data_IF_552849786016
#
_entry.id   IF_552849786016
#
_cell.length_a   1.000
_cell.length_b   1.000
_cell.length_c   1.000
_cell.angle_alpha   90.00
_cell.angle_beta   90.00
_cell.angle_gamma   90.00
#
_symmetry.space_group_name_H-M   'P 1'
#
loop_
_entity.id
_entity.type
_entity.pdbx_description
1 polymer ?
#
# COMPACT_ATOMS: atom_id res chain seq x y z
N UNK A 1 -10.48 11.03 25.81
CA UNK A 1 -9.85 9.66 25.58
C UNK A 1 -9.91 8.52 25.83
N UNK A 2 -10.83 8.65 25.08
CA UNK A 2 -11.09 6.59 25.09
C UNK A 2 -11.12 6.23 24.20
N UNK A 3 -9.84 4.97 24.47
CA UNK A 3 -10.34 3.49 24.02
C UNK A 3 -10.33 2.88 22.86
N UNK A 4 -9.32 2.12 21.96
CA UNK A 4 -9.08 1.88 21.03
C UNK A 4 -10.71 0.61 21.19
N UNK A 5 -11.59 0.54 20.52
CA UNK A 5 -12.74 -0.24 20.37
C UNK A 5 -12.65 -1.41 19.63
N UNK A 6 -12.78 -1.99 20.19
CA UNK A 6 -12.38 -3.59 19.43
C UNK A 6 -13.15 -3.95 18.47
N UNK A 7 -14.35 -3.38 18.22
CA UNK A 7 -15.83 -3.42 17.35
C UNK A 7 -15.12 -2.77 16.16
N UNK A 8 -14.55 -1.86 16.06
CA UNK A 8 -13.86 -0.86 14.91
C UNK A 8 -12.75 -1.88 14.45
N UNK A 9 -11.81 -2.70 14.79
CA UNK A 9 -11.24 -3.85 14.46
C UNK A 9 -11.31 -5.08 13.88
N UNK A 10 -12.45 -5.43 14.55
CA UNK A 10 -13.59 -6.41 13.87
C UNK A 10 -13.88 -6.22 12.86
N UNK A 11 -14.59 -5.21 12.37
CA UNK A 11 -15.72 -4.44 11.72
C UNK A 11 -14.48 -4.45 10.47
N UNK A 12 -13.62 -4.19 10.65
CA UNK A 12 -12.16 -3.80 9.78
C UNK A 12 -12.43 -4.95 8.90
N UNK A 13 -11.86 -5.50 9.90
CA UNK A 13 -11.53 -7.65 9.38
C UNK A 13 -12.74 -7.86 8.89
N UNK A 14 -14.03 -7.79 9.06
CA UNK A 14 -15.04 -8.75 8.44
C UNK A 14 -14.96 -7.64 7.23
N UNK A 15 -14.63 -6.57 6.71
CA UNK A 15 -14.84 -5.89 5.02
C UNK A 15 -13.77 -6.89 4.40
N UNK A 16 -12.38 -6.68 5.45
CA UNK A 16 -11.37 -6.48 4.58
C UNK A 16 -10.31 -8.56 4.13
N UNK A 17 -11.47 -9.17 5.20
CA UNK A 17 -11.28 -10.66 5.16
C UNK A 17 -11.89 -10.69 3.42
N UNK A 18 -13.08 -10.35 3.48
CA UNK A 18 -13.71 -10.77 2.10
C UNK A 18 -12.86 -10.69 0.70
N UNK A 19 -12.48 -9.79 0.49
CA UNK A 19 -11.48 -9.73 -0.52
C UNK A 19 -10.54 -11.29 -0.55
N UNK A 20 -9.71 -10.74 0.08
CA UNK A 20 -8.03 -12.05 0.98
C UNK A 20 -8.74 -13.41 0.77
N UNK A 21 -10.14 -13.50 0.71
CA UNK A 21 -10.46 -14.78 0.82
C UNK A 21 -11.70 -15.57 -0.27
N UNK A 22 -11.89 -14.24 -1.12
CA UNK A 22 -12.93 -14.69 -2.63
C UNK A 22 -12.56 -14.64 -3.42
N UNK A 23 -12.94 -14.65 -4.65
CA UNK A 23 -12.86 -15.75 -5.98
C UNK A 23 -11.64 -15.35 -6.68
N UNK A 24 -11.07 -13.78 -6.07
CA UNK A 24 -9.56 -13.59 -6.98
C UNK A 24 -8.79 -13.58 -6.34
N UNK A 25 -8.76 -14.36 -4.80
CA UNK A 25 -7.63 -14.41 -3.27
C UNK A 25 -6.13 -14.69 -4.36
N UNK A 26 -5.92 -15.55 -5.18
CA UNK A 26 -4.87 -15.86 -5.82
C UNK A 26 -4.24 -14.94 -6.77
N UNK A 27 -4.70 -13.58 -7.49
CA UNK A 27 -4.59 -12.44 -7.95
C UNK A 27 -3.91 -11.33 -6.70
N UNK A 28 -4.57 -11.79 -5.76
CA UNK A 28 -4.93 -10.62 -4.32
C UNK A 28 -3.15 -10.75 -3.90
N UNK A 29 -2.95 -12.22 -3.44
CA UNK A 29 -1.87 -12.83 -2.80
C UNK A 29 -0.80 -12.85 -3.74
N UNK A 30 -0.92 -12.90 -4.94
CA UNK A 30 0.59 -12.44 -5.86
C UNK A 30 1.07 -11.18 -6.07
N UNK A 31 -0.30 -10.50 -6.07
CA UNK A 31 -0.02 -9.05 -6.04
C UNK A 31 0.49 -8.13 -4.84
N UNK A 32 0.14 -8.81 -3.89
CA UNK A 32 0.62 -8.26 -2.36
C UNK A 32 2.17 -9.30 -2.16
N UNK A 33 2.55 -10.32 -2.46
CA UNK A 33 3.70 -11.10 -2.32
C UNK A 33 4.42 -9.72 -3.86
N UNK A 34 4.22 -9.58 -4.78
CA UNK A 34 4.97 -8.80 -5.94
C UNK A 34 5.12 -7.55 -5.03
N UNK A 35 4.66 -6.39 -4.24
CA UNK A 35 4.38 -5.43 -3.84
C UNK A 35 5.41 -5.49 -2.80
N UNK A 36 5.45 -6.96 -1.49
CA UNK A 36 6.22 -6.66 -0.53
C UNK A 36 7.85 -7.17 -0.98
N UNK A 37 7.73 -7.69 -2.35
CA UNK A 37 9.15 -8.22 -2.65
C UNK A 37 9.83 -6.65 -3.35
N UNK A 38 9.54 -6.18 -4.03
CA UNK A 38 9.72 -4.61 -4.40
C UNK A 38 9.73 -3.64 -3.22
N UNK A 39 9.20 -3.75 -2.26
CA UNK A 39 9.23 -2.87 -1.21
C UNK A 39 10.60 -3.47 -0.50
N UNK A 40 10.91 -4.53 -0.51
CA UNK A 40 11.76 -4.90 0.25
C UNK A 40 13.42 -4.88 -0.14
N UNK A 41 13.59 -4.83 -2.01
CA UNK A 41 14.58 -4.38 -2.49
C UNK A 41 14.43 -3.27 -2.33
N UNK A 42 13.89 -2.30 -2.63
CA UNK A 42 13.77 -1.43 -3.00
C UNK A 42 14.39 -0.45 -1.47
N UNK A 43 13.77 -0.63 -0.27
CA UNK A 43 14.31 -0.15 1.30
C UNK A 43 15.18 -0.80 1.18
N UNK A 44 16.24 -1.94 0.86
CA UNK A 44 17.22 -2.38 1.24
C UNK A 44 18.28 -1.91 0.51
N UNK A 45 18.13 -1.39 -0.87
CA UNK A 45 18.74 -0.39 -2.07
C UNK A 45 18.91 1.33 -0.99
N UNK A 46 17.64 1.56 -0.20
CA UNK A 46 17.96 2.60 0.52
C UNK A 46 18.62 2.85 1.28
N UNK A 47 18.83 1.83 2.27
CA UNK A 47 19.64 1.61 3.35
C UNK A 47 21.15 1.45 3.17
N UNK A 48 21.41 0.90 1.65
CA UNK A 48 23.33 0.96 1.05
C UNK A 48 23.31 1.63 0.54
N UNK A 49 22.51 2.87 -0.22
CA UNK A 49 22.72 4.12 -0.37
C UNK A 49 23.03 5.20 0.68
N UNK A 50 22.01 4.80 1.67
CA UNK A 50 22.48 5.50 2.76
C UNK A 50 23.59 5.67 3.43
N UNK A 51 24.08 4.69 3.77
CA UNK A 51 25.33 4.43 4.46
C UNK A 51 26.51 4.65 3.84
N UNK A 52 26.43 4.06 1.94
CA UNK A 52 27.23 4.92 1.22
C UNK A 52 27.67 6.48 0.90
N UNK A 53 26.35 7.09 0.88
CA UNK A 53 26.50 9.04 1.40
C UNK A 53 27.52 9.34 2.00
N UNK A 54 28.02 8.55 3.47
CA UNK A 54 28.60 8.97 4.26
C UNK A 54 30.36 8.65 3.95
N UNK A 55 30.86 7.65 3.09
CA UNK A 55 31.67 7.51 2.34
C UNK A 55 31.87 8.61 1.31
N UNK A 56 31.07 9.17 0.66
CA UNK A 56 30.94 10.12 -0.73
C UNK A 56 31.46 11.62 0.60
N UNK A 57 31.23 11.75 1.37
CA UNK A 57 31.20 12.95 2.11
C UNK A 57 32.84 12.98 2.51
N UNK A 58 32.82 11.82 3.41
CA UNK A 58 33.99 11.34 4.04
C UNK A 58 35.24 11.57 2.75
N UNK A 59 35.07 10.48 1.36
CA UNK A 59 36.52 10.78 0.77
C UNK A 59 36.36 12.68 -0.23
N UNK A 60 35.92 13.12 -0.29
CA UNK A 60 35.31 14.43 -0.90
C UNK A 60 36.12 15.15 0.22
N UNK A 61 35.71 15.41 1.55
CA UNK A 61 36.72 15.73 2.50
C UNK A 61 38.18 15.58 2.92
N UNK A 62 37.85 14.57 2.61
CA UNK A 62 39.59 14.09 2.79
C UNK A 62 40.50 14.17 0.97
N UNK A 63 39.84 15.01 0.53
CA UNK A 63 40.23 15.20 -0.98
C UNK A 63 40.76 13.99 -1.52
N UNK A 64 40.57 12.58 -1.35
CA UNK A 64 40.87 11.24 -1.92
C UNK A 64 39.77 11.12 -3.26
N UNK A 65 41.00 11.76 -4.36
CA UNK A 65 40.47 11.54 -6.08
C UNK A 65 39.59 9.94 -6.33
N UNK A 66 40.80 9.26 -6.05
CA UNK A 66 40.61 7.74 -6.35
C UNK A 66 39.07 7.33 -6.03
N UNK A 67 39.01 7.42 -4.10
CA UNK A 67 38.00 6.45 -3.82
C UNK A 67 36.34 7.56 -3.94
N UNK A 68 36.80 9.15 -4.44
CA UNK A 68 35.50 10.11 -4.73
C UNK A 68 35.30 9.41 -6.14
N UNK A 69 35.49 9.21 -7.12
CA UNK A 69 35.21 8.56 -8.48
C UNK A 69 34.73 7.35 -7.97
N UNK A 70 35.47 5.95 -7.79
CA UNK A 70 35.13 5.22 -7.14
C UNK A 70 33.64 4.90 -6.72
N UNK A 71 33.29 5.70 -5.73
CA UNK A 71 32.01 6.38 -5.26
C UNK A 71 30.99 6.98 -5.77
N UNK A 72 31.03 7.28 -6.60
CA UNK A 72 30.08 7.82 -7.53
C UNK A 72 29.67 7.00 -8.89
N UNK A 73 30.66 6.46 -9.41
CA UNK A 73 30.28 4.88 -9.98
C UNK A 73 29.47 4.15 -9.60
N UNK A 74 29.81 3.97 -8.59
CA UNK A 74 29.15 2.76 -7.59
C UNK A 74 27.76 3.44 -7.30
N UNK A 75 27.10 4.63 -6.84
CA UNK A 75 26.28 5.73 -6.78
C UNK A 75 25.11 5.72 -7.94
N UNK A 76 25.76 5.94 -9.14
CA UNK A 76 24.99 5.80 -10.25
C UNK A 76 24.84 4.82 -10.80
N UNK A 77 25.54 3.36 -10.81
CA UNK A 77 24.59 2.57 -10.97
C UNK A 77 23.96 1.39 -10.15
N UNK A 78 24.01 2.10 -8.92
CA UNK A 78 22.56 1.76 -7.83
C UNK A 78 21.54 2.44 -8.65
N UNK A 79 21.66 4.01 -8.66
CA UNK A 79 20.39 4.37 -8.77
C UNK A 79 19.53 3.92 -9.99
N UNK A 80 20.65 3.74 -11.27
CA UNK A 80 19.88 2.88 -12.22
C UNK A 80 18.91 1.50 -11.77
N UNK A 81 19.25 1.05 -10.97
CA UNK A 81 18.57 -0.50 -10.07
C UNK A 81 17.34 0.42 -9.46
N UNK A 82 17.76 1.49 -8.51
CA UNK A 82 16.87 2.09 -7.52
C UNK A 82 15.20 2.54 -8.28
N UNK A 83 15.39 3.19 -9.34
CA UNK A 83 14.44 4.05 -9.92
C UNK A 83 13.10 3.05 -10.59
N UNK A 84 14.06 2.09 -11.46
CA UNK A 84 12.79 0.95 -11.63
C UNK A 84 11.99 -0.12 -10.58
N UNK A 85 12.81 -0.21 -9.54
CA UNK A 85 12.33 -0.65 -8.38
C UNK A 85 11.11 0.26 -7.59
N UNK A 86 11.50 1.39 -7.29
CA UNK A 86 10.91 2.51 -6.61
C UNK A 86 9.09 2.43 -7.64
N UNK A 87 9.88 2.86 -9.36
CA UNK A 87 8.42 2.74 -10.05
C UNK A 87 7.51 1.38 -9.77
N UNK A 88 8.48 0.01 -9.61
CA UNK A 88 7.55 -1.28 -9.73
C UNK A 88 6.62 -1.39 -8.67
N UNK A 89 7.28 -0.99 -7.52
CA UNK A 89 7.04 -0.66 -6.19
C UNK A 89 5.33 -0.35 -6.17
N UNK A 90 5.55 0.84 -6.54
CA UNK A 90 4.25 2.37 -6.36
C UNK A 90 3.36 1.67 -7.12
N UNK A 91 3.95 0.89 -8.74
CA UNK A 91 2.50 0.33 -9.92
C UNK A 91 2.09 -0.25 -9.47
N UNK A 92 2.89 -1.45 -8.35
CA UNK A 92 1.81 -2.61 -8.33
C UNK A 92 1.84 -2.62 -6.67
N UNK A 93 1.47 -1.15 -6.10
CA UNK A 93 0.96 -1.03 -4.62
C UNK A 93 -0.40 -0.38 -5.47
N UNK A 94 -0.15 0.39 -6.25
CA UNK A 94 -1.46 1.53 -7.22
C UNK A 94 -2.36 0.39 -7.61
N UNK A 95 -1.52 -0.42 -8.49
CA UNK A 95 -2.74 -1.92 -9.41
C UNK A 95 -3.38 -2.85 -8.18
N UNK A 96 -2.95 -2.94 -7.18
CA UNK A 96 -3.21 -4.20 -5.70
C UNK A 96 -4.76 -3.06 -5.34
N UNK A 97 -4.58 -1.94 -4.87
CA UNK A 97 -5.38 -1.26 -4.41
C UNK A 97 -6.22 -0.93 -5.04
N UNK A 98 -6.08 -0.56 -6.84
CA UNK A 98 -7.58 -0.48 -7.62
C UNK A 98 -8.48 -1.85 -7.41
N UNK A 99 -7.61 -2.81 -7.51
CA UNK A 99 -8.32 -4.19 -8.05
C UNK A 99 -8.65 -4.33 -6.40
N UNK A 100 -8.88 -4.24 -5.43
CA UNK A 100 -9.23 -4.27 -4.27
C UNK A 100 -10.71 -3.61 -4.46
N UNK A 101 -10.10 -2.37 -4.43
CA UNK A 101 -11.35 -1.01 -4.82
C UNK A 101 -12.41 -1.38 -5.63
N UNK A 102 -11.82 -2.36 -6.78
CA UNK A 102 -12.81 -2.89 -7.97
C UNK A 102 -13.48 -3.34 -7.08
N UNK A 103 -13.02 -4.83 -7.36
CA UNK A 103 -13.51 -5.79 -6.60
C UNK A 103 -14.71 -5.20 -5.29
N UNK A 104 -14.46 -4.59 -3.77
CA UNK A 104 -15.25 -3.90 -2.82
C UNK A 104 -15.81 -3.01 -3.77
N UNK A 105 -16.01 -2.43 -4.46
CA UNK A 105 -17.37 -1.87 -4.58
C UNK A 105 -18.42 -2.34 -5.63
N UNK A 106 -17.67 -3.41 -6.63
CA UNK A 106 -19.08 -4.39 -7.14
C UNK A 106 -19.83 -5.20 -5.98
N UNK A 107 -18.97 -5.62 -5.19
CA UNK A 107 -19.75 -6.17 -4.04
C UNK A 107 -20.93 -5.53 -2.99
N UNK A 108 -20.36 -4.10 -3.08
CA UNK A 108 -21.34 -3.29 -2.37
C UNK A 108 -22.54 -2.84 -3.18
N UNK A 109 -22.77 -2.47 -4.59
CA UNK A 109 -23.04 -2.31 -5.31
C UNK A 109 -24.07 -3.63 -5.57
N UNK A 110 -23.67 -4.88 -6.04
CA UNK A 110 -24.62 -5.83 -6.12
C UNK A 110 -25.06 -6.26 -5.00
N UNK A 111 -24.63 -5.53 -3.75
CA UNK A 111 -25.88 -5.82 -2.28
C UNK A 111 -26.69 -4.44 -2.43
N UNK A 112 -26.51 -3.50 -2.73
CA UNK A 112 -27.65 -2.63 -2.80
C UNK A 112 -28.34 -2.70 -3.92
N UNK A 113 -28.70 -2.99 -4.70
CA UNK A 113 -29.50 -3.12 -5.83
C UNK A 113 -30.46 -4.34 -5.60
N UNK A 114 -29.45 -5.45 -5.11
CA UNK A 114 -30.07 -6.81 -4.17
C UNK A 114 -31.42 -6.39 -3.35
N UNK A 115 -32.90 -7.26 -3.63
CA UNK A 115 -34.14 -6.98 -2.85
C UNK A 115 -34.48 -6.03 -2.21
N UNK A 116 -34.41 -5.20 -3.21
CA UNK A 116 -34.19 -3.53 -3.20
C UNK A 116 -34.31 -2.78 -2.05
N UNK A 117 -32.92 -3.25 -1.29
CA UNK A 117 -32.07 -3.22 -0.11
C UNK A 117 -32.10 -1.01 -0.09
N UNK A 118 -31.43 -0.98 -1.64
CA UNK A 118 -31.72 0.72 -1.58
C UNK A 118 -32.70 1.60 -1.26
N UNK A 119 -33.83 0.95 -1.42
CA UNK A 119 -35.49 1.32 -0.54
C UNK A 119 -35.46 1.12 0.57
N UNK A 120 -35.33 0.48 0.84
CA UNK A 120 -35.54 0.17 2.18
C UNK A 120 -34.46 0.34 3.46
N UNK A 121 -33.31 0.99 3.20
CA UNK A 121 -32.01 1.94 3.88
C UNK A 121 -32.84 3.42 3.60
N UNK A 122 -33.50 3.86 2.35
CA UNK A 122 -33.73 5.08 2.84
C UNK A 122 -35.21 5.04 3.50
N UNK A 123 -35.98 3.77 3.64
CA UNK A 123 -37.11 3.20 4.69
C UNK A 123 -37.26 3.28 5.95
N UNK A 124 -36.13 2.74 6.41
CA UNK A 124 -36.18 2.10 7.53
C UNK A 124 -34.59 2.59 8.83
N UNK A 125 -35.11 4.45 8.50
CA UNK A 125 -34.14 5.10 9.48
C UNK A 125 -32.81 4.09 9.83
N UNK A 126 -32.37 3.63 9.32
CA UNK A 126 -31.12 2.67 9.29
C UNK A 126 -29.81 3.25 10.34
N UNK A 127 -29.74 4.54 10.06
CA UNK A 127 -28.53 5.41 10.61
C UNK A 127 -27.30 5.31 9.23
N UNK A 128 -27.99 4.88 8.50
CA UNK A 128 -26.75 4.94 7.35
C UNK A 128 -26.81 6.01 6.51
N UNK A 129 -26.48 7.39 6.67
CA UNK A 129 -26.42 8.48 5.79
C UNK A 129 -25.59 8.12 4.12
N UNK A 130 -26.01 8.96 2.96
CA UNK A 130 -25.11 9.07 1.76
C UNK A 130 -24.19 7.36 1.30
N UNK A 131 -25.22 6.59 1.38
CA UNK A 131 -24.60 4.88 0.69
C UNK A 131 -23.95 5.13 -0.42
N UNK A 132 -24.06 5.95 -1.40
CA UNK A 132 -23.65 6.40 -2.31
C UNK A 132 -22.19 6.90 -1.88
N UNK A 133 -22.67 7.59 -1.93
CA UNK A 133 -20.82 8.46 -1.11
C UNK A 133 -19.96 6.90 -0.63
N UNK A 134 -20.69 6.67 0.30
CA UNK A 134 -19.64 5.00 1.31
C UNK A 134 -19.13 4.54 -0.04
N UNK A 135 -19.74 4.01 -0.97
CA UNK A 135 -19.64 3.01 -1.68
C UNK A 135 -18.09 3.64 -2.56
N UNK A 136 -18.55 4.98 -2.82
CA UNK A 136 -17.80 5.34 -4.32
C UNK A 136 -16.42 6.53 -3.24
N UNK A 137 -16.48 6.98 -2.33
CA UNK A 137 -15.48 7.50 -2.10
C UNK A 137 -14.81 6.42 -0.56
N UNK A 138 -15.58 6.03 0.18
CA UNK A 138 -15.47 5.25 1.59
C UNK A 138 -14.66 4.22 0.95
N UNK A 139 -14.93 3.32 0.26
CA UNK A 139 -14.28 2.10 -0.03
C UNK A 139 -13.15 2.16 -1.16
N UNK A 140 -13.30 3.71 -1.70
CA UNK A 140 -11.59 4.04 -2.36
C UNK A 140 -10.88 4.24 -1.21
N UNK A 141 -11.03 5.07 -0.42
CA UNK A 141 -10.01 5.69 1.15
C UNK A 141 -9.86 4.64 1.94
N UNK A 142 -10.74 3.65 2.32
CA UNK A 142 -10.73 2.17 2.37
C UNK A 142 -9.35 1.15 2.09
N UNK A 143 -9.91 1.38 1.07
CA UNK A 143 -8.88 0.28 0.34
C UNK A 143 -7.07 1.03 -0.19
N UNK A 144 -7.13 2.73 0.35
CA UNK A 144 -6.15 2.80 -0.24
C UNK A 144 -5.04 3.26 1.15
N UNK A 145 -6.14 3.81 1.91
CA UNK A 145 -5.51 3.84 3.06
C UNK A 145 -5.06 2.37 4.30
N UNK A 146 -5.91 1.13 4.16
CA UNK A 146 -5.45 0.18 4.46
C UNK A 146 -3.98 -0.66 3.80
N UNK A 147 -4.00 -0.33 2.97
CA UNK A 147 -2.58 -0.96 2.03
C UNK A 147 -1.70 0.01 2.48
N UNK A 148 -1.30 1.39 2.45
CA UNK A 148 -0.81 2.60 3.48
C UNK A 148 -0.63 1.84 4.80
N UNK A 149 -1.39 1.71 5.51
CA UNK A 149 -0.98 1.35 6.76
C UNK A 149 -0.12 -0.08 7.30
N UNK A 150 -0.44 -0.99 6.28
CA UNK A 150 -0.27 -2.24 5.96
C UNK A 150 1.71 -1.92 5.43
N UNK A 151 1.54 -1.23 4.65
CA UNK A 151 3.39 -1.39 3.87
C UNK A 151 4.22 -0.69 4.87
N UNK A 152 3.52 0.75 5.26
CA UNK A 152 4.54 1.03 6.72
C UNK A 152 4.48 0.57 7.79
N UNK A 153 3.88 -0.34 8.01
CA UNK A 153 4.27 -1.28 9.09
C UNK A 153 5.33 -2.28 8.77
N UNK A 154 5.05 -3.03 7.45
CA UNK A 154 5.98 -3.64 6.68
C UNK A 154 7.47 -2.76 6.92
N UNK A 155 7.40 -1.72 6.09
CA UNK A 155 8.70 -0.54 6.03
C UNK A 155 9.26 -0.26 7.45
N UNK A 156 8.82 -0.03 8.61
CA UNK A 156 8.91 0.26 10.12
C UNK A 156 9.78 -0.80 10.57
N UNK A 157 9.37 -2.30 10.27
CA UNK A 157 10.11 -3.39 10.98
C UNK A 157 11.80 -3.19 10.47
N UNK A 158 12.02 -2.35 8.94
CA UNK A 158 12.92 -3.21 8.12
C UNK A 158 13.98 -1.52 8.39
N UNK A 159 13.49 -0.27 8.65
CA UNK A 159 14.41 1.06 9.03
C UNK A 159 14.78 0.89 10.47
#
# INVERSE_FOLDING_TARGET
MDRLNFNVVQQFWTIAKSYWLGDEKWQARGLLLGVVLFLLAYTGLSVVLNNKRGVLISALSAQDEPRFWQTVIIFIGVLVIYAPLLAGYTYLRDRLSLQWRRWLTHRFVDNYFRDRAYYNLHISETGIDNPDQRIAEDVRSFTQESLTFLLVLVESVLS
#
